data_IF_835879971426
#
_entry.id   IF_835879971426
#
_cell.length_a   1.000
_cell.length_b   1.000
_cell.length_c   1.000
_cell.angle_alpha   90.00
_cell.angle_beta   90.00
_cell.angle_gamma   90.00
#
_symmetry.space_group_name_H-M   'P 1'
#
loop_
_entity.id
_entity.type
_entity.pdbx_description
1 polymer ?
#
# COMPACT_ATOMS: atom_id res chain seq x y z
N UNK A 1 -11.20 -10.44 4.42
CA UNK A 1 -10.88 -11.77 4.91
C UNK A 1 -9.68 -11.96 5.98
N UNK A 2 -9.61 -11.77 6.54
CA UNK A 2 -8.55 -12.17 7.80
C UNK A 2 -8.28 -13.68 7.75
N UNK A 3 -6.87 -13.50 8.16
CA UNK A 3 -6.32 -15.31 8.27
C UNK A 3 -5.00 -14.83 9.42
N UNK A 4 -4.87 -15.47 10.49
CA UNK A 4 -4.21 -15.56 11.58
C UNK A 4 -3.30 -16.99 11.34
N UNK A 5 -2.00 -16.56 11.28
CA UNK A 5 -0.85 -17.60 11.25
C UNK A 5 -0.01 -17.48 12.93
N UNK A 6 0.39 -18.61 12.65
CA UNK A 6 1.29 -19.29 14.05
C UNK A 6 2.68 -19.83 13.12
N UNK A 7 3.73 -19.09 13.06
CA UNK A 7 4.68 -19.14 12.24
C UNK A 7 4.71 -19.71 10.78
N UNK A 8 4.31 -21.21 10.23
CA UNK A 8 3.80 -20.95 8.92
C UNK A 8 2.64 -21.69 8.73
N UNK A 9 1.86 -21.48 9.69
CA UNK A 9 0.42 -22.43 9.52
C UNK A 9 -0.36 -21.32 10.32
N UNK A 10 -1.88 -21.73 8.78
CA UNK A 10 -3.00 -20.36 8.90
C UNK A 10 -3.79 -21.42 10.17
N UNK A 11 -4.01 -20.69 11.18
CA UNK A 11 -4.68 -21.27 12.50
C UNK A 11 -5.86 -20.65 12.83
N UNK A 12 -6.15 -19.83 11.64
CA UNK A 12 -7.55 -19.34 11.55
C UNK A 12 -7.93 -18.40 10.22
N UNK A 13 -9.14 -18.45 9.73
CA UNK A 13 -9.73 -17.25 8.53
C UNK A 13 -11.35 -17.55 8.70
N UNK A 14 -11.36 -16.02 8.94
CA UNK A 14 -12.39 -15.14 8.47
C UNK A 14 -13.11 -14.39 7.79
N UNK A 15 -13.81 -14.47 7.21
CA UNK A 15 -14.47 -12.73 6.57
C UNK A 15 -15.37 -11.89 7.17
N UNK A 16 -13.88 -10.97 7.74
CA UNK A 16 -15.19 -9.95 8.06
C UNK A 16 -15.31 -9.17 6.44
N UNK A 17 -16.59 -8.32 7.05
CA UNK A 17 -17.31 -7.66 6.36
C UNK A 17 -16.49 -5.94 6.28
N UNK A 18 -15.81 -5.54 5.69
CA UNK A 18 -15.28 -4.11 5.97
C UNK A 18 -16.77 -3.46 4.99
N UNK A 19 -17.42 -2.31 5.99
CA UNK A 19 -18.22 -1.64 5.88
C UNK A 19 -17.32 -0.39 4.57
N UNK A 20 -18.80 0.19 4.58
CA UNK A 20 -18.19 1.30 3.02
C UNK A 20 -18.21 2.39 4.48
N UNK A 21 -17.07 2.80 4.62
CA UNK A 21 -16.14 3.49 5.19
C UNK A 21 -15.56 4.48 4.50
N UNK A 22 -15.07 6.05 5.14
CA UNK A 22 -14.14 6.67 4.26
C UNK A 22 -12.93 6.19 4.54
N UNK A 23 -11.72 6.11 3.79
CA UNK A 23 -10.32 6.32 3.22
C UNK A 23 -9.36 5.90 4.81
N UNK A 24 -9.65 6.97 5.54
CA UNK A 24 -8.92 7.38 6.91
C UNK A 24 -9.77 5.96 8.25
N UNK A 25 -10.96 5.91 8.37
CA UNK A 25 -11.52 4.84 8.90
C UNK A 25 -11.48 3.93 8.48
N UNK A 26 -11.39 3.01 7.63
CA UNK A 26 -10.65 1.59 6.82
C UNK A 26 -9.45 1.39 7.50
N UNK A 27 -8.50 2.53 7.65
CA UNK A 27 -7.01 2.14 8.03
C UNK A 27 -6.76 2.06 9.56
N UNK A 28 -7.57 3.02 10.60
CA UNK A 28 -7.91 2.72 11.74
C UNK A 28 -8.73 1.29 11.77
N UNK A 29 -9.52 1.31 10.96
CA UNK A 29 -10.16 0.22 11.43
C UNK A 29 -9.82 -1.50 11.06
N UNK A 30 -8.54 -1.38 9.89
CA UNK A 30 -7.35 -2.78 9.79
C UNK A 30 -6.34 -2.10 10.73
N UNK A 31 -6.21 -1.38 11.76
CA UNK A 31 -5.25 -1.50 12.78
C UNK A 31 -5.96 -1.73 14.08
N UNK A 32 -7.29 -1.59 14.08
CA UNK A 32 -7.93 -1.99 14.97
C UNK A 32 -8.37 -3.86 15.17
N UNK A 33 -7.99 -3.92 14.02
CA UNK A 33 -8.37 -5.61 13.39
C UNK A 33 -6.97 -6.43 14.10
N UNK A 34 -5.93 -5.37 14.68
CA UNK A 34 -4.52 -6.19 14.96
C UNK A 34 -3.99 -6.71 13.85
N UNK A 35 -3.99 -6.10 12.44
CA UNK A 35 -3.30 -6.82 11.46
C UNK A 35 -2.01 -6.32 11.33
N UNK A 36 -1.28 -7.16 10.76
CA UNK A 36 0.28 -7.09 10.72
C UNK A 36 0.17 -6.97 9.34
N UNK A 37 -0.23 -7.48 8.49
CA UNK A 37 -0.17 -7.52 7.01
C UNK A 37 -0.68 -7.04 6.01
N UNK A 38 -1.34 -6.65 5.27
CA UNK A 38 -1.83 -6.47 4.06
C UNK A 38 -1.95 -6.39 2.52
N UNK A 39 -2.19 -7.35 2.42
CA UNK A 39 -2.11 -8.31 0.85
C UNK A 39 -3.19 -7.39 0.25
N UNK A 40 -3.41 -6.60 -0.64
CA UNK A 40 -4.02 -6.65 -1.47
C UNK A 40 -3.99 -6.44 -3.44
N UNK A 41 -4.94 -6.68 -4.04
CA UNK A 41 -4.75 -6.76 -5.42
C UNK A 41 -5.03 -5.29 -5.79
N UNK A 42 -5.52 -4.19 -5.31
CA UNK A 42 -5.93 -2.90 -6.00
C UNK A 42 -6.14 -2.07 -4.70
N UNK A 43 -5.11 -1.35 -4.73
CA UNK A 43 -4.96 -0.62 -3.33
C UNK A 43 -4.55 0.96 -4.16
N UNK A 44 -5.07 1.85 -3.81
CA UNK A 44 -4.76 3.23 -4.65
C UNK A 44 -3.55 4.10 -3.48
N UNK A 45 -2.20 4.42 -3.79
CA UNK A 45 -0.72 4.65 -3.60
C UNK A 45 -1.35 5.47 -1.80
N UNK A 46 -2.12 6.92 -2.20
CA UNK A 46 -2.48 7.12 -0.65
C UNK A 46 -3.06 6.51 0.42
N UNK A 47 -3.89 5.45 0.14
CA UNK A 47 -4.46 4.48 1.40
C UNK A 47 -3.49 3.39 1.58
N UNK A 48 -2.98 3.07 0.74
CA UNK A 48 -1.25 2.02 0.67
C UNK A 48 -0.60 3.07 1.83
N UNK A 49 -0.21 3.93 1.35
CA UNK A 49 1.08 4.95 2.35
C UNK A 49 -0.01 5.19 3.89
N UNK A 50 -0.84 6.12 3.74
CA UNK A 50 -2.00 5.72 5.20
C UNK A 50 -1.59 4.44 5.85
N UNK A 51 -2.02 3.32 5.42
CA UNK A 51 -1.53 1.95 6.04
C UNK A 51 -0.90 1.92 6.50
N UNK A 52 0.32 2.11 5.85
CA UNK A 52 1.83 1.67 6.08
C UNK A 52 2.36 2.52 7.34
N UNK A 53 1.79 3.93 7.19
CA UNK A 53 2.18 5.06 8.59
C UNK A 53 1.40 4.46 9.97
N UNK A 54 0.60 3.65 9.75
CA UNK A 54 0.38 2.61 11.04
C UNK A 54 0.72 1.79 11.53
N UNK A 55 1.86 1.17 11.02
CA UNK A 55 2.74 0.04 11.63
C UNK A 55 1.96 -1.03 10.69
N UNK A 56 1.25 -1.15 9.86
CA UNK A 56 0.92 -2.38 9.02
C UNK A 56 1.62 -2.27 7.69
N UNK A 57 2.34 -3.66 7.48
CA UNK A 57 2.94 -3.88 5.92
C UNK A 57 2.02 -4.01 4.88
N UNK A 58 1.87 -3.30 3.76
CA UNK A 58 1.16 -3.23 2.55
C UNK A 58 1.50 -3.72 1.52
N UNK A 59 1.84 -5.07 1.23
CA UNK A 59 1.46 -5.82 -0.09
C UNK A 59 0.52 -5.78 -1.28
N UNK A 60 0.73 -4.28 -1.81
CA UNK A 60 -0.21 -4.36 -3.20
C UNK A 60 0.35 -5.15 -4.19
N UNK A 61 -0.72 -4.98 -5.06
CA UNK A 61 -0.65 -5.42 -6.77
C UNK A 61 -0.79 -7.00 -6.91
N UNK A 62 -1.26 -7.61 -5.85
CA UNK A 62 -0.96 -8.86 -5.95
C UNK A 62 -2.49 -9.94 -5.92
N UNK A 63 -2.49 -10.50 -6.94
CA UNK A 63 -3.94 -11.12 -7.61
C UNK A 63 -3.49 -12.62 -7.90
N UNK A 64 -4.29 -13.88 -7.08
CA UNK A 64 -4.70 -14.76 -7.18
C UNK A 64 -5.74 -15.31 -6.64
N UNK A 65 -5.54 -16.89 -6.23
CA UNK A 65 -6.85 -17.18 -5.36
C UNK A 65 -6.19 -17.12 -3.92
N UNK A 66 -6.99 -17.53 -2.86
CA UNK A 66 -6.65 -16.94 -1.65
C UNK A 66 -5.50 -18.08 -1.00
N UNK A 67 -5.74 -19.06 -1.30
CA UNK A 67 -4.41 -20.58 -0.70
C UNK A 67 -3.51 -20.64 -1.39
N UNK A 68 -3.36 -19.74 -3.10
CA UNK A 68 -2.32 -19.51 -3.85
C UNK A 68 -1.54 -18.71 -3.03
N UNK A 69 -1.90 -17.10 -2.98
CA UNK A 69 -1.38 -16.09 -2.31
C UNK A 69 -0.69 -16.35 -1.19
N UNK A 70 -1.36 -16.80 0.08
CA UNK A 70 -1.49 -17.48 1.21
C UNK A 70 -0.19 -18.26 1.24
N UNK A 71 -0.04 -19.18 0.29
CA UNK A 71 0.78 -20.16 0.22
C UNK A 71 2.06 -19.76 -0.16
N UNK A 72 2.27 -18.18 -1.45
CA UNK A 72 3.08 -17.65 -1.44
C UNK A 72 3.84 -16.46 -0.65
N UNK A 73 3.10 -16.22 0.36
CA UNK A 73 2.98 -15.54 1.56
C UNK A 73 4.40 -16.16 2.37
N UNK A 74 3.80 -17.42 2.94
CA UNK A 74 4.58 -18.05 3.94
C UNK A 74 5.92 -18.52 3.27
N UNK A 75 5.90 -18.61 1.90
CA UNK A 75 6.83 -18.92 1.47
C UNK A 75 8.16 -18.44 0.53
N UNK A 76 7.49 -16.92 1.45
CA UNK A 76 8.19 -15.66 0.70
C UNK A 76 8.63 -15.39 -0.88
N UNK A 77 7.38 -15.72 -1.62
CA UNK A 77 7.45 -15.57 -3.16
C UNK A 77 6.58 -14.93 -3.40
N UNK A 78 5.82 -14.30 -2.79
CA UNK A 78 4.77 -12.96 -3.30
C UNK A 78 5.62 -11.96 -4.45
N UNK A 79 6.76 -11.68 -4.48
CA UNK A 79 7.38 -11.10 -5.50
C UNK A 79 7.88 -11.56 -6.88
N UNK A 80 7.01 -12.88 -6.93
CA UNK A 80 7.36 -13.30 -7.97
C UNK A 80 6.15 -12.40 -8.81
N UNK A 81 6.77 -12.12 -9.99
CA UNK A 81 5.52 -11.78 -11.26
C UNK A 81 4.59 -12.03 -11.81
N UNK A 82 4.36 -13.40 -10.88
CA UNK A 82 2.84 -14.13 -12.10
C UNK A 82 1.77 -13.70 -10.67
N UNK A 83 2.12 -13.00 -9.67
CA UNK A 83 1.22 -12.40 -8.44
C UNK A 83 0.93 -11.21 -8.69
N UNK A 84 1.73 -10.53 -9.60
CA UNK A 84 2.42 -9.40 -9.70
C UNK A 84 1.00 -8.80 -11.11
N UNK A 85 -0.29 -8.10 -10.39
CA UNK A 85 -1.18 -7.39 -11.71
C UNK A 85 -0.80 -6.06 -12.58
N UNK A 86 0.96 -5.81 -12.13
CA UNK A 86 1.59 -5.07 -13.04
C UNK A 86 1.55 -5.13 -14.23
N UNK A 87 0.95 -4.50 -15.60
CA UNK A 87 0.14 -4.12 -16.32
C UNK A 87 0.02 -2.63 -16.10
N UNK A 88 0.44 -1.86 -15.65
CA UNK A 88 0.78 -0.49 -15.71
C UNK A 88 2.13 0.20 -15.03
N UNK A 89 2.98 1.14 -15.49
CA UNK A 89 3.76 1.61 -15.56
C UNK A 89 3.75 2.82 -14.38
N UNK A 90 4.63 2.73 -13.51
CA UNK A 90 5.32 4.16 -12.46
C UNK A 90 4.82 3.84 -11.04
N UNK A 91 6.06 2.54 -10.27
CA UNK A 91 6.34 2.86 -9.47
C UNK A 91 7.63 3.58 -9.13
N UNK A 92 8.18 4.73 -9.92
CA UNK A 92 9.38 5.55 -9.26
C UNK A 92 8.79 6.05 -7.99
N UNK A 93 9.83 5.67 -6.97
CA UNK A 93 9.83 5.73 -5.47
C UNK A 93 10.76 7.28 -5.79
N UNK A 94 9.90 8.25 -6.34
CA UNK A 94 10.02 9.84 -5.69
C UNK A 94 9.26 10.10 -5.03
N UNK A 95 9.49 10.27 -3.28
CA UNK A 95 9.62 10.25 -2.09
C UNK A 95 9.03 11.87 -2.49
N UNK A 96 7.91 12.59 -1.57
CA UNK A 96 7.41 13.64 -1.36
C UNK A 96 8.60 15.06 -1.52
N UNK A 97 9.09 15.41 -2.51
CA UNK A 97 10.02 16.49 -2.81
C UNK A 97 8.86 17.39 -2.50
N UNK A 98 7.88 18.04 -1.78
CA UNK A 98 7.42 19.09 -1.63
C UNK A 98 7.84 20.22 -2.52
N UNK A 99 7.09 20.67 -3.19
CA UNK A 99 7.46 22.16 -3.73
C UNK A 99 7.24 23.27 -2.78
N UNK A 100 7.48 22.92 -1.42
CA UNK A 100 8.17 24.39 -0.73
C UNK A 100 9.80 24.54 -1.21
N UNK A 101 10.30 25.28 -1.84
CA UNK A 101 11.15 26.78 -1.23
C UNK A 101 11.75 27.20 -2.32
N UNK A 102 11.28 28.29 -2.18
CA UNK A 102 11.61 29.69 -3.31
C UNK A 102 13.28 29.94 -3.12
N UNK A 103 14.07 30.20 -4.37
CA UNK A 103 15.05 30.92 -4.64
C UNK A 103 14.66 31.52 -5.59
N UNK A 104 15.11 33.13 -5.75
CA UNK A 104 15.16 33.63 -6.43
C UNK A 104 16.13 33.41 -7.78
N UNK A 105 15.85 33.80 -8.97
CA UNK A 105 16.33 34.26 -10.13
C UNK A 105 15.96 35.38 -10.70
N UNK A 106 16.87 36.43 -10.64
CA UNK A 106 16.59 38.15 -11.02
C UNK A 106 16.68 38.10 -12.56
N UNK A 107 16.32 38.33 -13.31
CA UNK A 107 16.30 39.21 -14.59
C UNK A 107 16.17 40.33 -14.85
N UNK A 108 17.01 41.58 -14.14
CA UNK A 108 16.93 42.73 -14.64
C UNK A 108 16.73 43.01 -16.14
N UNK A 109 15.82 44.12 -16.69
CA UNK A 109 15.80 44.70 -17.99
C UNK A 109 15.39 45.92 -17.76
N UNK A 110 16.17 46.90 -17.74
CA UNK A 110 15.49 48.67 -18.15
C UNK A 110 14.86 48.70 -19.30
N UNK A 111 14.56 49.41 -20.04
CA UNK A 111 14.96 50.86 -19.34
C UNK A 111 14.18 51.58 -20.73
N UNK A 112 13.47 52.56 -20.23
CA UNK A 112 13.37 54.09 -21.14
C UNK A 112 11.71 53.40 -21.85
N UNK A 113 10.85 54.78 -22.13
CA UNK A 113 10.74 56.42 -21.77
C UNK A 113 9.14 56.59 -21.68
#
# INVERSE_FOLDING_TARGET
MLIEIDGQKETSRTENLLPDEPMLQRGVRLNNFGVDVLICGAISQPLALMISGSGIEVLPDISGSIDEVLNAYLAGRLTEQRFSIQGCKARERKGFRGRGRGRGLGRRRGRRE
#
